data_IF_037325045560
#
_entry.id   IF_037325045560
#
_cell.length_a   1.000
_cell.length_b   1.000
_cell.length_c   1.000
_cell.angle_alpha   90.00
_cell.angle_beta   90.00
_cell.angle_gamma   90.00
#
_symmetry.space_group_name_H-M   'P 1'
#
loop_
_entity.id
_entity.type
_entity.pdbx_description
1 polymer ?
2 polymer ?
3 water ?
#
# COMPACT_ATOMS: atom_id res chain seq x y z
N UNK A 1 9.91 8.59 -3.10
CA UNK A 1 10.09 8.34 -1.65
C UNK A 1 8.92 7.55 -1.05
N UNK A 2 9.15 6.93 0.10
CA UNK A 2 8.11 6.19 0.83
C UNK A 2 7.24 7.19 1.61
N UNK A 3 6.26 7.78 0.94
CA UNK A 3 5.47 8.81 1.64
C UNK A 3 4.25 8.21 2.28
N UNK A 4 4.08 6.91 2.07
CA UNK A 4 2.85 6.28 2.49
C UNK A 4 2.67 6.20 3.98
N UNK A 5 3.77 6.16 4.71
CA UNK A 5 3.65 6.17 6.17
C UNK A 5 3.10 4.87 6.72
N UNK A 6 2.68 4.94 7.96
CA UNK A 6 2.05 3.83 8.67
C UNK A 6 0.84 4.39 9.44
N UNK A 7 -0.06 3.53 9.94
CA UNK A 7 -1.27 4.02 10.63
C UNK A 7 -1.78 2.89 11.53
N UNK A 8 -2.37 3.28 12.66
CA UNK A 8 -3.19 2.32 13.44
C UNK A 8 -4.44 1.86 12.71
N UNK A 9 -5.04 0.78 13.24
CA UNK A 9 -6.33 0.26 12.78
C UNK A 9 -7.44 1.29 12.97
N UNK A 10 -8.41 1.26 12.08
CA UNK A 10 -9.60 2.10 12.18
C UNK A 10 -10.57 1.40 13.14
N UNK A 11 -11.06 2.14 14.17
CA UNK A 11 -11.99 1.60 15.13
C UNK A 11 -13.38 1.36 14.51
N UNK B 6 -1.70 -9.02 33.79
CA UNK B 6 -2.30 -9.37 32.45
C UNK B 6 -2.49 -10.85 32.31
N UNK B 7 -3.03 -11.46 33.36
CA UNK B 7 -3.29 -12.89 33.33
C UNK B 7 -4.40 -13.32 32.42
N UNK B 8 -5.46 -12.50 32.30
CA UNK B 8 -6.52 -12.82 31.34
C UNK B 8 -6.07 -12.75 29.91
N UNK B 9 -5.27 -11.74 29.57
CA UNK B 9 -4.69 -11.65 28.23
C UNK B 9 -3.85 -12.88 27.89
N UNK B 10 -3.04 -13.31 28.85
CA UNK B 10 -2.21 -14.49 28.65
C UNK B 10 -3.14 -15.67 28.36
N UNK B 11 -4.25 -15.73 29.11
CA UNK B 11 -5.23 -16.80 28.94
C UNK B 11 -5.81 -16.82 27.54
N UNK B 12 -6.06 -15.62 27.00
CA UNK B 12 -6.67 -15.49 25.67
C UNK B 12 -5.69 -15.90 24.59
N UNK B 13 -4.43 -15.49 24.76
CA UNK B 13 -3.37 -15.92 23.84
C UNK B 13 -3.19 -17.43 23.89
N UNK B 14 -3.21 -18.00 25.09
CA UNK B 14 -3.15 -19.48 25.22
C UNK B 14 -4.34 -20.13 24.51
N UNK B 15 -5.52 -19.50 24.56
CA UNK B 15 -6.73 -20.07 23.94
C UNK B 15 -6.51 -20.18 22.45
N UNK B 16 -6.00 -19.08 21.89
CA UNK B 16 -5.81 -19.08 20.46
C UNK B 16 -4.60 -19.96 20.06
N UNK B 17 -3.52 -20.02 20.85
CA UNK B 17 -2.36 -20.91 20.51
C UNK B 17 -2.85 -22.36 20.52
N UNK B 18 -3.66 -22.71 21.52
CA UNK B 18 -4.19 -24.10 21.59
C UNK B 18 -5.06 -24.43 20.37
N UNK B 19 -5.91 -23.48 19.97
CA UNK B 19 -6.76 -23.69 18.82
C UNK B 19 -5.88 -23.89 17.56
N UNK B 20 -4.86 -23.04 17.39
CA UNK B 20 -3.89 -23.23 16.26
C UNK B 20 -3.22 -24.59 16.28
N UNK B 21 -2.80 -25.03 17.47
CA UNK B 21 -2.19 -26.34 17.60
C UNK B 21 -3.13 -27.47 17.09
N UNK B 22 -4.41 -27.41 17.49
CA UNK B 22 -5.41 -28.39 17.02
C UNK B 22 -5.53 -28.31 15.48
N UNK B 23 -5.47 -27.11 14.94
CA UNK B 23 -5.58 -26.94 13.48
C UNK B 23 -4.38 -27.53 12.75
N UNK B 24 -3.17 -27.21 13.24
CA UNK B 24 -1.95 -27.68 12.58
C UNK B 24 -1.83 -29.15 12.60
N UNK B 25 -2.15 -29.75 13.74
CA UNK B 25 -2.13 -31.21 13.85
C UNK B 25 -3.09 -31.79 12.81
N UNK B 26 -4.30 -31.22 12.73
CA UNK B 26 -5.29 -31.66 11.73
C UNK B 26 -4.78 -31.55 10.31
N UNK B 27 -4.23 -30.39 9.92
CA UNK B 27 -3.68 -30.18 8.59
C UNK B 27 -2.61 -31.23 8.29
N UNK B 28 -1.75 -31.49 9.28
CA UNK B 28 -0.61 -32.40 9.09
C UNK B 28 -1.13 -33.80 8.76
N UNK B 29 -2.20 -34.17 9.45
CA UNK B 29 -2.74 -35.52 9.37
C UNK B 29 -3.86 -35.77 8.34
N UNK B 30 -4.18 -34.78 7.52
CA UNK B 30 -5.26 -34.90 6.53
C UNK B 30 -4.88 -34.26 5.22
N UNK B 31 -3.95 -34.87 4.47
CA UNK B 31 -3.60 -34.31 3.16
C UNK B 31 -4.56 -34.92 2.14
N UNK B 32 -5.20 -34.05 1.32
CA UNK B 32 -6.17 -34.59 0.37
C UNK B 32 -5.46 -35.57 -0.56
N UNK B 33 -6.07 -36.73 -0.75
CA UNK B 33 -5.56 -37.81 -1.59
C UNK B 33 -4.77 -38.84 -0.80
N UNK B 34 -4.45 -38.50 0.45
CA UNK B 34 -3.64 -39.41 1.28
C UNK B 34 -4.52 -40.06 2.36
N UNK B 35 -4.13 -41.24 2.80
CA UNK B 35 -4.90 -41.95 3.83
C UNK B 35 -5.08 -41.08 5.07
N UNK B 36 -6.26 -41.12 5.67
CA UNK B 36 -6.54 -40.22 6.80
C UNK B 36 -7.81 -40.61 7.53
N UNK B 37 -7.89 -40.27 8.82
CA UNK B 37 -9.12 -40.53 9.58
C UNK B 37 -10.26 -39.59 9.19
N UNK B 38 -11.45 -39.86 9.70
CA UNK B 38 -12.62 -39.02 9.39
C UNK B 38 -12.90 -37.95 10.47
N UNK B 39 -12.01 -37.81 11.46
CA UNK B 39 -12.13 -36.70 12.43
C UNK B 39 -12.31 -35.35 11.72
N UNK B 40 -13.33 -34.56 12.16
CA UNK B 40 -13.63 -33.28 11.47
C UNK B 40 -12.63 -32.15 11.69
N UNK B 41 -12.49 -31.31 10.68
CA UNK B 41 -11.62 -30.11 10.74
C UNK B 41 -12.17 -29.16 11.82
N UNK B 42 -11.29 -28.58 12.65
CA UNK B 42 -11.79 -27.63 13.66
C UNK B 42 -12.51 -26.43 13.05
N UNK B 43 -13.53 -25.94 13.75
CA UNK B 43 -14.22 -24.72 13.35
C UNK B 43 -14.02 -23.72 14.46
N UNK B 44 -13.61 -22.49 14.11
CA UNK B 44 -13.31 -21.49 15.14
C UNK B 44 -14.55 -21.16 16.01
N UNK B 45 -15.74 -21.19 15.39
CA UNK B 45 -17.01 -20.91 16.11
C UNK B 45 -17.21 -21.79 17.34
N UNK B 46 -16.65 -23.00 17.31
CA UNK B 46 -16.84 -23.94 18.42
C UNK B 46 -15.78 -23.76 19.52
N UNK B 47 -14.86 -22.81 19.33
CA UNK B 47 -13.89 -22.55 20.37
C UNK B 47 -13.79 -21.11 20.82
N UNK B 48 -14.84 -20.32 20.60
CA UNK B 48 -14.88 -18.96 21.12
C UNK B 48 -13.72 -18.12 20.59
N UNK B 49 -13.27 -18.40 19.38
CA UNK B 49 -12.13 -17.68 18.83
C UNK B 49 -12.34 -16.21 18.51
N UNK B 50 -13.45 -15.90 17.90
CA UNK B 50 -13.70 -14.51 17.51
C UNK B 50 -13.78 -13.60 18.71
N UNK B 51 -14.42 -14.01 19.79
CA UNK B 51 -14.42 -13.16 20.98
C UNK B 51 -13.03 -12.93 21.54
N UNK B 52 -12.17 -13.95 21.50
CA UNK B 52 -10.82 -13.80 22.01
C UNK B 52 -10.02 -12.76 21.24
N UNK B 53 -10.13 -12.84 19.93
CA UNK B 53 -9.33 -11.95 19.09
C UNK B 53 -10.01 -10.66 19.16
N UNK B 54 -11.32 -10.58 19.33
CA UNK B 54 -11.93 -9.28 19.49
C UNK B 54 -11.38 -8.57 20.73
N UNK B 55 -11.27 -9.27 21.84
CA UNK B 55 -10.72 -8.62 23.00
C UNK B 55 -9.27 -8.19 22.80
N UNK B 56 -8.50 -9.05 22.15
CA UNK B 56 -7.12 -8.69 21.89
C UNK B 56 -7.02 -7.47 20.97
N UNK B 57 -7.87 -7.40 19.97
CA UNK B 57 -7.86 -6.28 19.07
C UNK B 57 -8.16 -5.02 19.86
N UNK B 58 -9.12 -5.07 20.76
CA UNK B 58 -9.48 -3.85 21.48
C UNK B 58 -8.36 -3.38 22.41
N UNK B 59 -7.71 -4.36 23.07
CA UNK B 59 -6.59 -4.03 23.96
C UNK B 59 -5.40 -3.45 23.17
N UNK B 60 -5.26 -3.85 21.90
CA UNK B 60 -4.06 -3.51 21.15
C UNK B 60 -4.00 -2.04 20.79
N UNK B 61 -5.09 -1.31 21.00
CA UNK B 61 -5.11 0.13 20.78
C UNK B 61 -4.26 0.90 21.81
N UNK B 62 -3.98 0.25 22.93
CA UNK B 62 -3.32 0.87 24.08
C UNK B 62 -1.86 0.40 24.11
N UNK B 63 -0.91 1.33 24.16
CA UNK B 63 0.52 0.99 24.17
C UNK B 63 0.91 0.12 25.37
N UNK B 64 0.25 0.30 26.52
CA UNK B 64 0.54 -0.53 27.70
C UNK B 64 0.13 -1.99 27.52
N UNK B 65 -0.98 -2.22 26.83
CA UNK B 65 -1.39 -3.59 26.57
C UNK B 65 -0.58 -4.20 25.46
N UNK B 66 -0.10 -3.37 24.54
CA UNK B 66 0.75 -3.81 23.46
C UNK B 66 2.08 -4.29 24.04
N UNK B 67 2.60 -3.53 25.00
CA UNK B 67 3.85 -3.91 25.65
C UNK B 67 3.69 -5.29 26.26
N UNK B 68 2.60 -5.51 26.99
CA UNK B 68 2.32 -6.82 27.62
C UNK B 68 2.07 -7.92 26.57
N UNK B 69 1.34 -7.61 25.49
CA UNK B 69 1.26 -8.58 24.36
C UNK B 69 2.61 -8.96 23.78
N UNK B 70 3.49 -7.97 23.61
CA UNK B 70 4.77 -8.20 22.95
C UNK B 70 5.66 -9.10 23.77
N UNK B 71 5.59 -8.95 25.10
CA UNK B 71 6.29 -9.83 26.02
C UNK B 71 5.78 -11.27 25.89
N UNK B 72 4.51 -11.42 25.55
CA UNK B 72 3.88 -12.75 25.51
C UNK B 72 3.88 -13.38 24.11
N UNK B 73 4.39 -12.68 23.11
CA UNK B 73 4.42 -13.21 21.75
C UNK B 73 3.07 -13.09 21.09
N UNK B 74 2.33 -12.03 21.42
CA UNK B 74 0.96 -11.84 20.93
C UNK B 74 0.91 -11.69 19.41
N UNK B 75 1.87 -10.96 18.82
CA UNK B 75 1.87 -10.79 17.38
C UNK B 75 1.92 -12.16 16.66
N UNK B 76 2.83 -13.04 17.09
CA UNK B 76 2.98 -14.31 16.37
C UNK B 76 1.71 -15.17 16.53
N UNK B 77 1.12 -15.13 17.73
CA UNK B 77 -0.05 -15.96 17.99
C UNK B 77 -1.23 -15.49 17.14
N UNK B 78 -1.42 -14.17 17.03
CA UNK B 78 -2.50 -13.60 16.22
C UNK B 78 -2.25 -13.85 14.72
N UNK B 79 -1.00 -13.67 14.29
CA UNK B 79 -0.68 -13.94 12.91
C UNK B 79 -0.90 -15.40 12.56
N UNK B 80 -0.51 -16.31 13.44
CA UNK B 80 -0.69 -17.74 13.19
C UNK B 80 -2.16 -18.10 13.03
N UNK B 81 -3.00 -17.46 13.83
CA UNK B 81 -4.44 -17.72 13.76
C UNK B 81 -4.97 -17.20 12.43
N UNK B 82 -4.65 -15.95 12.09
CA UNK B 82 -5.07 -15.44 10.80
C UNK B 82 -4.61 -16.36 9.68
N UNK B 83 -3.34 -16.76 9.68
CA UNK B 83 -2.85 -17.67 8.63
C UNK B 83 -3.62 -18.99 8.56
N UNK B 84 -3.80 -19.65 9.70
CA UNK B 84 -4.37 -20.99 9.67
C UNK B 84 -5.85 -20.95 9.24
N UNK B 85 -6.58 -19.88 9.60
CA UNK B 85 -7.99 -19.79 9.20
C UNK B 85 -8.08 -19.56 7.69
N UNK B 86 -7.19 -18.71 7.18
CA UNK B 86 -7.09 -18.50 5.74
C UNK B 86 -6.74 -19.77 4.96
N UNK B 87 -5.81 -20.57 5.45
CA UNK B 87 -5.46 -21.82 4.81
C UNK B 87 -6.58 -22.84 4.88
N UNK B 88 -7.27 -22.90 6.01
CA UNK B 88 -8.31 -23.93 6.20
C UNK B 88 -9.56 -23.64 5.38
N UNK B 89 -9.97 -22.38 5.39
CA UNK B 89 -11.26 -22.01 4.81
C UNK B 89 -11.22 -21.26 3.47
N UNK B 90 -10.06 -20.72 3.11
CA UNK B 90 -9.90 -19.94 1.87
C UNK B 90 -10.70 -18.65 1.88
N UNK B 91 -11.04 -18.16 0.68
CA UNK B 91 -11.82 -16.94 0.51
C UNK B 91 -13.29 -17.27 0.70
N UNK B 92 -13.75 -17.03 1.92
CA UNK B 92 -15.13 -17.35 2.30
C UNK B 92 -15.87 -16.07 2.66
N UNK B 93 -17.18 -16.08 2.46
CA UNK B 93 -18.03 -14.98 2.89
C UNK B 93 -18.67 -15.27 4.24
N UNK B 94 -18.33 -16.41 4.84
CA UNK B 94 -18.79 -16.72 6.18
C UNK B 94 -18.46 -15.54 7.11
N UNK B 95 -19.50 -15.03 7.77
CA UNK B 95 -19.38 -13.82 8.58
C UNK B 95 -18.40 -14.00 9.69
N UNK B 96 -18.48 -15.14 10.38
CA UNK B 96 -17.63 -15.43 11.51
C UNK B 96 -16.14 -15.41 11.12
N UNK B 97 -15.83 -16.08 10.02
CA UNK B 97 -14.48 -16.12 9.50
C UNK B 97 -14.00 -14.71 9.10
N UNK B 98 -14.86 -13.95 8.42
CA UNK B 98 -14.46 -12.61 7.97
C UNK B 98 -14.19 -11.74 9.20
N UNK B 99 -15.07 -11.87 10.19
CA UNK B 99 -14.98 -11.07 11.40
C UNK B 99 -13.68 -11.40 12.16
N UNK B 100 -13.40 -12.68 12.36
CA UNK B 100 -12.14 -13.05 13.04
C UNK B 100 -10.88 -12.59 12.32
N UNK B 101 -10.89 -12.68 10.99
CA UNK B 101 -9.75 -12.23 10.19
C UNK B 101 -9.59 -10.70 10.26
N UNK B 102 -10.71 -9.99 10.23
CA UNK B 102 -10.68 -8.51 10.40
C UNK B 102 -10.05 -8.14 11.75
N UNK B 103 -10.50 -8.81 12.79
CA UNK B 103 -10.07 -8.46 14.15
C UNK B 103 -8.60 -8.84 14.27
N UNK B 104 -8.23 -10.01 13.75
CA UNK B 104 -6.80 -10.38 13.80
C UNK B 104 -5.93 -9.35 13.05
N UNK B 105 -6.38 -8.95 11.87
CA UNK B 105 -5.62 -7.97 11.06
C UNK B 105 -5.50 -6.63 11.76
N UNK B 106 -6.59 -6.19 12.42
CA UNK B 106 -6.58 -4.90 13.15
C UNK B 106 -5.52 -4.96 14.22
N UNK B 107 -5.43 -6.10 14.91
CA UNK B 107 -4.43 -6.24 16.00
C UNK B 107 -3.03 -6.18 15.39
N UNK B 108 -2.83 -6.85 14.26
CA UNK B 108 -1.51 -6.88 13.61
C UNK B 108 -1.14 -5.48 13.15
N UNK B 109 -2.16 -4.72 12.69
CA UNK B 109 -1.92 -3.33 12.28
C UNK B 109 -1.41 -2.53 13.47
N UNK B 110 -2.12 -2.61 14.61
CA UNK B 110 -1.76 -1.91 15.81
C UNK B 110 -0.40 -2.36 16.35
N UNK B 111 -0.10 -3.66 16.21
CA UNK B 111 1.15 -4.20 16.79
C UNK B 111 2.36 -3.91 15.92
N UNK B 112 2.13 -3.56 14.66
CA UNK B 112 3.24 -3.19 13.76
C UNK B 112 3.49 -1.69 13.73
N UNK B 113 2.52 -0.90 14.17
CA UNK B 113 2.64 0.56 14.12
C UNK B 113 3.80 1.05 15.00
N UNK B 114 4.78 1.69 14.34
CA UNK B 114 5.93 2.25 15.05
C UNK B 114 6.89 1.21 15.61
N UNK B 115 6.69 -0.05 15.23
CA UNK B 115 7.42 -1.16 15.91
C UNK B 115 8.30 -1.98 14.97
N UNK B 116 9.58 -1.59 14.95
CA UNK B 116 10.59 -2.13 14.03
C UNK B 116 10.67 -3.66 14.15
N UNK B 117 10.76 -4.17 15.37
CA UNK B 117 10.96 -5.61 15.60
C UNK B 117 9.73 -6.40 15.14
N UNK B 118 8.54 -5.89 15.45
CA UNK B 118 7.33 -6.60 15.04
C UNK B 118 7.10 -6.66 13.53
N UNK B 119 7.47 -5.61 12.82
CA UNK B 119 7.40 -5.63 11.39
C UNK B 119 8.29 -6.72 10.82
N UNK B 120 9.52 -6.78 11.34
CA UNK B 120 10.47 -7.79 10.91
C UNK B 120 9.94 -9.19 11.16
N UNK B 121 9.40 -9.41 12.35
CA UNK B 121 8.82 -10.71 12.72
C UNK B 121 7.68 -11.10 11.81
N UNK B 122 6.75 -10.16 11.59
CA UNK B 122 5.60 -10.51 10.75
C UNK B 122 6.03 -10.81 9.29
N UNK B 123 6.90 -10.00 8.69
CA UNK B 123 7.43 -10.32 7.35
C UNK B 123 8.12 -11.68 7.24
N UNK B 124 8.78 -12.11 8.32
CA UNK B 124 9.38 -13.44 8.38
C UNK B 124 8.36 -14.60 8.39
N UNK B 125 7.08 -14.29 8.60
CA UNK B 125 6.07 -15.31 8.61
C UNK B 125 5.53 -15.43 7.18
N UNK B 126 6.26 -16.19 6.35
CA UNK B 126 5.98 -16.19 4.89
C UNK B 126 4.58 -16.67 4.56
N UNK B 127 4.17 -17.72 5.25
CA UNK B 127 2.84 -18.32 5.07
C UNK B 127 1.75 -17.32 5.41
N UNK B 128 1.95 -16.59 6.50
CA UNK B 128 1.04 -15.52 6.89
C UNK B 128 0.99 -14.38 5.87
N UNK B 129 2.17 -14.01 5.35
CA UNK B 129 2.29 -12.97 4.30
C UNK B 129 1.52 -13.37 3.04
N UNK B 130 1.66 -14.62 2.62
CA UNK B 130 0.86 -15.13 1.48
C UNK B 130 -0.64 -15.08 1.77
N UNK B 131 -1.04 -15.46 3.00
CA UNK B 131 -2.45 -15.43 3.40
C UNK B 131 -3.00 -13.99 3.35
N UNK B 132 -2.21 -13.06 3.86
CA UNK B 132 -2.60 -11.66 3.82
C UNK B 132 -2.86 -11.17 2.39
N UNK B 133 -1.93 -11.44 1.49
CA UNK B 133 -2.02 -11.00 0.09
C UNK B 133 -3.27 -11.60 -0.53
N UNK B 134 -3.56 -12.86 -0.19
CA UNK B 134 -4.73 -13.55 -0.78
C UNK B 134 -6.05 -12.90 -0.33
N UNK B 135 -6.08 -12.29 0.86
CA UNK B 135 -7.30 -11.67 1.37
C UNK B 135 -7.70 -10.38 0.68
N UNK B 136 -6.80 -9.82 -0.13
CA UNK B 136 -7.15 -8.62 -0.88
C UNK B 136 -8.22 -8.95 -1.90
N UNK B 137 -8.43 -10.24 -2.18
CA UNK B 137 -9.52 -10.65 -3.07
C UNK B 137 -10.85 -10.96 -2.37
N UNK B 138 -10.89 -10.77 -1.05
CA UNK B 138 -12.12 -10.91 -0.27
C UNK B 138 -13.24 -10.03 -0.83
N UNK B 139 -14.46 -10.51 -0.80
CA UNK B 139 -15.58 -9.62 -1.13
C UNK B 139 -15.88 -8.62 -0.01
N UNK B 140 -15.27 -8.82 1.16
CA UNK B 140 -15.45 -7.87 2.26
C UNK B 140 -14.51 -6.71 2.09
N UNK B 141 -15.04 -5.55 1.72
CA UNK B 141 -14.12 -4.41 1.56
C UNK B 141 -13.51 -3.99 2.92
N UNK B 142 -14.22 -4.23 4.02
CA UNK B 142 -13.64 -3.93 5.34
C UNK B 142 -12.41 -4.79 5.62
N UNK B 143 -12.50 -6.10 5.32
CA UNK B 143 -11.31 -6.94 5.40
C UNK B 143 -10.18 -6.43 4.46
N UNK B 144 -10.50 -6.07 3.20
CA UNK B 144 -9.48 -5.54 2.30
C UNK B 144 -8.76 -4.37 2.94
N UNK B 145 -9.53 -3.49 3.60
CA UNK B 145 -8.97 -2.27 4.22
C UNK B 145 -7.99 -2.67 5.33
N UNK B 146 -8.40 -3.64 6.15
CA UNK B 146 -7.56 -4.14 7.24
C UNK B 146 -6.26 -4.75 6.71
N UNK B 147 -6.35 -5.56 5.65
CA UNK B 147 -5.17 -6.20 5.09
C UNK B 147 -4.23 -5.14 4.51
N UNK B 148 -4.82 -4.15 3.81
CA UNK B 148 -3.99 -3.11 3.23
C UNK B 148 -3.29 -2.27 4.30
N UNK B 149 -3.93 -2.12 5.46
CA UNK B 149 -3.35 -1.40 6.61
C UNK B 149 -2.14 -2.16 7.13
N UNK B 150 -2.27 -3.48 7.18
CA UNK B 150 -1.06 -4.26 7.61
C UNK B 150 0.07 -4.10 6.60
N UNK B 151 -0.25 -4.24 5.31
CA UNK B 151 0.76 -4.13 4.28
C UNK B 151 1.37 -2.73 4.22
N UNK B 152 0.55 -1.70 4.45
CA UNK B 152 1.08 -0.33 4.58
C UNK B 152 2.15 -0.22 5.69
N UNK B 153 1.82 -0.73 6.87
CA UNK B 153 2.77 -0.66 7.98
C UNK B 153 4.03 -1.47 7.71
N UNK B 154 3.87 -2.67 7.11
CA UNK B 154 5.06 -3.51 6.86
C UNK B 154 5.98 -2.89 5.80
N UNK B 155 5.39 -2.13 4.87
CA UNK B 155 6.15 -1.58 3.78
C UNK B 155 6.85 -0.27 4.17
N UNK B 156 6.43 0.35 5.27
CA UNK B 156 7.03 1.58 5.76
C UNK B 156 8.35 1.30 6.47
N UNK B 157 9.43 1.90 6.00
CA UNK B 157 10.77 1.66 6.63
C UNK B 157 11.16 0.18 6.65
N UNK B 158 10.76 -0.51 5.59
CA UNK B 158 11.06 -1.93 5.46
C UNK B 158 12.57 -2.14 5.40
N UNK B 159 13.07 -3.09 6.19
CA UNK B 159 14.46 -3.52 6.06
C UNK B 159 14.66 -4.35 4.79
N UNK B 160 15.91 -4.70 4.46
CA UNK B 160 16.17 -5.50 3.24
C UNK B 160 15.38 -6.79 3.13
N UNK B 161 15.28 -7.53 4.23
CA UNK B 161 14.54 -8.78 4.23
C UNK B 161 13.04 -8.52 3.95
N UNK B 162 12.49 -7.50 4.60
CA UNK B 162 11.06 -7.18 4.48
C UNK B 162 10.73 -6.73 3.06
N UNK B 163 11.58 -5.89 2.48
CA UNK B 163 11.40 -5.46 1.10
C UNK B 163 11.36 -6.69 0.20
N UNK B 164 12.29 -7.63 0.39
CA UNK B 164 12.32 -8.81 -0.48
C UNK B 164 11.05 -9.65 -0.31
N UNK B 165 10.65 -9.89 0.94
CA UNK B 165 9.45 -10.68 1.21
C UNK B 165 8.18 -10.05 0.63
N UNK B 166 7.99 -8.75 0.90
CA UNK B 166 6.84 -8.02 0.31
C UNK B 166 6.78 -8.13 -1.23
N UNK B 167 7.93 -8.03 -1.89
CA UNK B 167 7.95 -8.23 -3.34
C UNK B 167 7.60 -9.67 -3.71
N UNK B 168 8.26 -10.63 -3.07
CA UNK B 168 8.15 -12.04 -3.48
C UNK B 168 6.76 -12.62 -3.31
N UNK B 169 6.00 -12.12 -2.32
CA UNK B 169 4.63 -12.61 -2.09
C UNK B 169 3.60 -11.92 -3.01
N UNK B 170 4.08 -11.04 -3.89
CA UNK B 170 3.20 -10.42 -4.90
C UNK B 170 2.31 -9.33 -4.38
N UNK B 171 2.75 -8.67 -3.31
CA UNK B 171 1.91 -7.64 -2.72
C UNK B 171 1.60 -6.48 -3.66
N UNK B 172 2.54 -6.17 -4.56
CA UNK B 172 2.41 -4.96 -5.39
C UNK B 172 1.28 -5.12 -6.41
N UNK B 173 1.35 -6.18 -7.22
CA UNK B 173 0.33 -6.43 -8.21
C UNK B 173 -1.03 -6.59 -7.51
N UNK B 174 -1.06 -7.32 -6.38
CA UNK B 174 -2.30 -7.59 -5.68
C UNK B 174 -2.94 -6.30 -5.18
N UNK B 175 -2.14 -5.36 -4.66
CA UNK B 175 -2.65 -4.09 -4.12
C UNK B 175 -3.13 -3.21 -5.27
N UNK B 176 -2.39 -3.21 -6.37
CA UNK B 176 -2.78 -2.36 -7.52
C UNK B 176 -4.10 -2.82 -8.10
N UNK B 177 -4.24 -4.15 -8.24
CA UNK B 177 -5.48 -4.73 -8.78
C UNK B 177 -6.64 -4.39 -7.83
N UNK B 178 -6.38 -4.51 -6.51
CA UNK B 178 -7.36 -4.19 -5.47
C UNK B 178 -7.82 -2.73 -5.63
N UNK B 179 -6.87 -1.83 -5.85
CA UNK B 179 -7.19 -0.39 -5.92
C UNK B 179 -8.24 -0.10 -6.95
N UNK B 180 -8.17 -0.84 -8.07
CA UNK B 180 -9.05 -0.59 -9.20
C UNK B 180 -10.52 -0.82 -8.92
N UNK B 181 -10.81 -1.62 -7.90
CA UNK B 181 -12.20 -1.98 -7.62
C UNK B 181 -12.78 -1.45 -6.29
N UNK B 182 -11.95 -0.92 -5.38
CA UNK B 182 -12.50 -0.53 -4.06
C UNK B 182 -13.46 0.65 -4.16
N UNK B 183 -14.51 0.61 -3.33
CA UNK B 183 -15.49 1.70 -3.33
C UNK B 183 -15.24 2.82 -2.32
N UNK B 184 -14.77 2.50 -1.11
CA UNK B 184 -14.71 3.51 -0.03
C UNK B 184 -13.39 4.22 -0.02
N UNK B 185 -13.44 5.49 0.30
CA UNK B 185 -12.21 6.27 0.38
C UNK B 185 -11.25 5.68 1.42
N UNK B 186 -11.76 5.21 2.57
CA UNK B 186 -10.82 4.69 3.58
C UNK B 186 -10.06 3.43 3.13
N UNK B 187 -10.72 2.56 2.36
CA UNK B 187 -10.03 1.42 1.79
C UNK B 187 -8.95 1.88 0.80
N UNK B 188 -9.33 2.79 -0.09
CA UNK B 188 -8.41 3.31 -1.09
C UNK B 188 -7.22 3.99 -0.41
N UNK B 189 -7.47 4.71 0.68
CA UNK B 189 -6.36 5.38 1.37
C UNK B 189 -5.31 4.38 1.81
N UNK B 190 -5.75 3.28 2.46
CA UNK B 190 -4.82 2.26 2.92
C UNK B 190 -4.07 1.58 1.79
N UNK B 191 -4.82 1.24 0.73
CA UNK B 191 -4.25 0.56 -0.43
C UNK B 191 -3.23 1.45 -1.15
N UNK B 192 -3.58 2.72 -1.39
CA UNK B 192 -2.63 3.59 -2.10
C UNK B 192 -1.43 3.94 -1.20
N UNK B 193 -1.65 4.10 0.09
CA UNK B 193 -0.52 4.36 0.99
C UNK B 193 0.49 3.21 0.97
N UNK B 194 0.01 1.97 1.01
CA UNK B 194 0.92 0.85 0.91
C UNK B 194 1.66 0.87 -0.43
N UNK B 195 0.93 1.13 -1.52
CA UNK B 195 1.57 1.22 -2.83
C UNK B 195 2.59 2.37 -2.93
N UNK B 196 2.31 3.49 -2.26
CA UNK B 196 3.29 4.63 -2.24
C UNK B 196 4.56 4.15 -1.58
N UNK B 197 4.45 3.38 -0.51
CA UNK B 197 5.67 2.83 0.12
C UNK B 197 6.36 1.80 -0.75
N UNK B 198 5.58 0.85 -1.24
CA UNK B 198 6.14 -0.24 -2.06
C UNK B 198 6.80 0.26 -3.34
N UNK B 199 6.23 1.29 -3.95
CA UNK B 199 6.75 1.77 -5.26
C UNK B 199 8.09 2.49 -5.16
N UNK B 200 8.52 2.79 -3.93
CA UNK B 200 9.85 3.36 -3.71
C UNK B 200 10.92 2.29 -3.51
N UNK B 201 10.53 1.04 -3.23
CA UNK B 201 11.50 -0.01 -2.83
C UNK B 201 12.49 -0.47 -3.87
N UNK B 202 12.02 -0.66 -5.10
CA UNK B 202 12.87 -1.12 -6.21
C UNK B 202 12.19 -0.88 -7.55
N UNK B 203 12.99 -1.02 -8.61
CA UNK B 203 12.51 -0.83 -9.98
C UNK B 203 11.42 -1.84 -10.37
N UNK B 204 11.64 -3.10 -10.00
CA UNK B 204 10.64 -4.16 -10.25
C UNK B 204 9.24 -3.83 -9.73
N UNK B 205 9.14 -3.22 -8.54
CA UNK B 205 7.83 -2.88 -8.00
C UNK B 205 7.16 -1.82 -8.86
N UNK B 206 7.98 -0.86 -9.33
CA UNK B 206 7.50 0.17 -10.24
C UNK B 206 6.95 -0.44 -11.53
N UNK B 207 7.71 -1.37 -12.11
CA UNK B 207 7.27 -2.07 -13.33
C UNK B 207 5.96 -2.83 -13.10
N UNK B 208 5.85 -3.47 -11.93
CA UNK B 208 4.69 -4.31 -11.63
C UNK B 208 3.43 -3.47 -11.55
N UNK B 209 3.55 -2.28 -10.98
CA UNK B 209 2.44 -1.34 -10.94
C UNK B 209 2.08 -0.96 -12.39
N UNK B 210 3.08 -0.61 -13.21
CA UNK B 210 2.79 -0.08 -14.55
C UNK B 210 2.21 -1.15 -15.46
N UNK B 211 2.52 -2.41 -15.14
CA UNK B 211 2.06 -3.58 -15.92
C UNK B 211 0.58 -3.93 -15.75
N UNK B 212 -0.03 -3.48 -14.66
CA UNK B 212 -1.43 -3.80 -14.39
C UNK B 212 -2.32 -3.01 -15.32
N UNK B 213 -3.13 -3.74 -16.08
CA UNK B 213 -4.03 -3.15 -17.04
C UNK B 213 -4.92 -2.13 -16.39
N UNK B 214 -4.84 -0.89 -16.86
CA UNK B 214 -5.63 0.20 -16.28
C UNK B 214 -5.06 0.94 -15.09
N UNK B 215 -3.92 0.48 -14.57
CA UNK B 215 -3.31 1.12 -13.40
C UNK B 215 -2.90 2.56 -13.63
N UNK B 216 -2.18 2.81 -14.73
CA UNK B 216 -1.73 4.20 -14.95
C UNK B 216 -2.90 5.17 -15.12
N UNK B 217 -3.93 4.77 -15.88
CA UNK B 217 -5.08 5.64 -16.06
C UNK B 217 -5.75 5.92 -14.72
N UNK B 218 -5.81 4.91 -13.87
CA UNK B 218 -6.40 5.05 -12.56
C UNK B 218 -5.59 6.00 -11.69
N UNK B 219 -4.25 5.85 -11.71
CA UNK B 219 -3.39 6.76 -10.95
C UNK B 219 -3.54 8.19 -11.44
N UNK B 220 -3.56 8.38 -12.75
CA UNK B 220 -3.77 9.74 -13.25
C UNK B 220 -5.08 10.27 -12.77
N UNK B 221 -6.09 9.39 -12.77
CA UNK B 221 -7.42 9.78 -12.28
C UNK B 221 -7.31 10.26 -10.82
N UNK B 222 -6.48 9.62 -9.99
CA UNK B 222 -6.44 10.07 -8.60
C UNK B 222 -5.97 11.50 -8.39
N UNK B 223 -5.26 12.07 -9.37
CA UNK B 223 -4.76 13.43 -9.24
C UNK B 223 -5.89 14.43 -9.16
N UNK B 224 -7.07 14.02 -9.63
CA UNK B 224 -8.29 14.86 -9.57
C UNK B 224 -9.44 14.16 -8.81
N UNK B 225 -9.09 13.15 -8.02
CA UNK B 225 -10.04 12.57 -7.06
C UNK B 225 -10.66 13.65 -6.19
N UNK B 226 -11.96 13.56 -5.93
CA UNK B 226 -12.59 14.56 -5.02
C UNK B 226 -13.11 13.81 -3.80
N UNK B 227 -12.33 13.94 -2.72
CA UNK B 227 -12.65 13.43 -1.39
C UNK B 227 -14.01 13.86 -0.87
N UNK B 228 -14.81 12.91 -0.42
CA UNK B 228 -16.05 13.33 0.22
C UNK B 228 -15.81 13.77 1.67
N UNK B 229 -14.60 13.51 2.17
CA UNK B 229 -14.24 13.88 3.54
C UNK B 229 -13.35 15.13 3.63
N UNK B 230 -13.23 15.85 2.51
CA UNK B 230 -12.41 17.06 2.44
C UNK B 230 -11.03 16.88 3.03
N UNK B 231 -10.37 15.82 2.59
CA UNK B 231 -8.94 15.70 2.82
C UNK B 231 -8.24 15.54 1.48
N UNK B 232 -6.90 15.67 1.49
CA UNK B 232 -6.12 15.53 0.25
C UNK B 232 -5.35 14.19 0.19
N UNK B 233 -5.67 13.24 1.07
CA UNK B 233 -4.92 12.00 1.18
C UNK B 233 -4.85 11.16 -0.09
N UNK B 234 -5.96 11.10 -0.84
CA UNK B 234 -5.92 10.31 -2.09
C UNK B 234 -5.08 11.03 -3.15
N UNK B 235 -5.21 12.36 -3.29
CA UNK B 235 -4.41 13.02 -4.32
C UNK B 235 -2.93 12.88 -3.97
N UNK B 236 -2.63 12.99 -2.69
CA UNK B 236 -1.23 12.86 -2.23
C UNK B 236 -0.70 11.45 -2.49
N UNK B 237 -1.46 10.40 -2.12
CA UNK B 237 -0.92 9.05 -2.31
C UNK B 237 -0.94 8.60 -3.77
N UNK B 238 -2.01 8.92 -4.50
CA UNK B 238 -2.06 8.55 -5.94
C UNK B 238 -0.93 9.23 -6.67
N UNK B 239 -0.80 10.53 -6.41
CA UNK B 239 0.29 11.32 -7.02
C UNK B 239 1.68 10.88 -6.57
N UNK B 240 1.77 10.34 -5.34
CA UNK B 240 3.06 9.87 -4.81
C UNK B 240 3.50 8.60 -5.55
N UNK B 241 2.53 7.67 -5.79
CA UNK B 241 2.82 6.51 -6.56
C UNK B 241 3.22 6.93 -7.97
N UNK B 242 2.44 7.85 -8.55
CA UNK B 242 2.76 8.31 -9.91
C UNK B 242 4.17 8.85 -10.00
N UNK B 243 4.54 9.65 -9.02
CA UNK B 243 5.93 10.17 -8.99
C UNK B 243 6.97 9.06 -8.94
N UNK B 244 6.74 8.06 -8.08
CA UNK B 244 7.67 6.96 -7.94
C UNK B 244 7.79 6.09 -9.19
N UNK B 245 6.73 5.94 -9.96
CA UNK B 245 6.83 5.11 -11.16
C UNK B 245 7.14 5.95 -12.41
N UNK B 246 7.20 7.26 -12.25
CA UNK B 246 7.34 8.14 -13.43
C UNK B 246 8.69 7.94 -14.17
N UNK B 247 9.72 7.44 -13.47
CA UNK B 247 11.01 7.17 -14.15
C UNK B 247 10.83 6.12 -15.25
N UNK B 248 9.92 5.16 -15.03
CA UNK B 248 9.61 4.16 -16.04
C UNK B 248 8.69 4.66 -17.09
N UNK B 249 7.65 5.37 -16.64
CA UNK B 249 6.73 6.00 -17.60
C UNK B 249 7.49 6.80 -18.61
N UNK B 250 8.49 7.54 -18.18
CA UNK B 250 9.23 8.44 -19.09
C UNK B 250 9.82 7.74 -20.33
N UNK B 251 10.14 6.44 -20.23
CA UNK B 251 10.75 5.80 -21.40
C UNK B 251 9.80 4.84 -22.11
N UNK B 252 8.51 4.98 -21.83
CA UNK B 252 7.51 4.12 -22.45
C UNK B 252 6.50 5.01 -23.17
N UNK B 253 6.57 5.04 -24.49
CA UNK B 253 5.66 5.90 -25.27
C UNK B 253 4.18 5.56 -25.02
N UNK B 254 3.86 4.26 -24.98
CA UNK B 254 2.50 3.79 -24.74
C UNK B 254 1.98 4.38 -23.43
N UNK B 255 2.82 4.34 -22.41
CA UNK B 255 2.43 4.85 -21.07
C UNK B 255 2.32 6.36 -21.06
N UNK B 256 3.19 7.04 -21.81
CA UNK B 256 3.03 8.49 -21.95
C UNK B 256 1.70 8.84 -22.60
N UNK B 257 1.29 8.02 -23.56
CA UNK B 257 0.08 8.29 -24.28
C UNK B 257 -1.12 8.13 -23.35
N UNK B 258 -1.09 7.15 -22.46
CA UNK B 258 -2.16 7.01 -21.46
C UNK B 258 -2.26 8.26 -20.62
N UNK B 259 -1.13 8.75 -20.13
CA UNK B 259 -1.13 10.01 -19.44
C UNK B 259 -1.73 11.16 -20.28
N UNK B 260 -1.41 11.24 -21.58
CA UNK B 260 -1.88 12.35 -22.41
C UNK B 260 -3.39 12.33 -22.58
N UNK B 261 -3.94 11.13 -22.63
CA UNK B 261 -5.38 10.97 -22.90
C UNK B 261 -6.18 11.54 -21.72
N UNK B 262 -5.52 11.62 -20.58
CA UNK B 262 -6.09 12.13 -19.34
C UNK B 262 -5.49 13.47 -18.92
N UNK B 263 -4.82 14.16 -19.83
CA UNK B 263 -4.27 15.51 -19.57
C UNK B 263 -3.42 15.56 -18.33
N UNK B 264 -2.58 14.54 -18.15
CA UNK B 264 -1.75 14.45 -16.94
C UNK B 264 -0.83 15.66 -16.74
N UNK B 265 -0.08 16.03 -17.79
CA UNK B 265 0.85 17.13 -17.67
C UNK B 265 0.11 18.40 -17.22
N UNK B 266 -1.05 18.67 -17.84
CA UNK B 266 -1.79 19.87 -17.44
C UNK B 266 -2.20 19.87 -15.96
N UNK B 267 -2.63 18.71 -15.48
CA UNK B 267 -2.94 18.53 -14.08
C UNK B 267 -1.74 18.69 -13.16
N UNK B 268 -0.60 18.15 -13.55
CA UNK B 268 0.61 18.33 -12.72
C UNK B 268 1.01 19.81 -12.64
N UNK B 269 0.81 20.55 -13.74
CA UNK B 269 1.10 22.00 -13.67
C UNK B 269 0.17 22.69 -12.67
N UNK B 270 -1.10 22.29 -12.61
CA UNK B 270 -2.03 22.88 -11.61
C UNK B 270 -1.55 22.53 -10.21
N UNK B 271 -1.03 21.31 -10.07
CA UNK B 271 -0.47 20.85 -8.79
C UNK B 271 0.72 21.68 -8.30
N UNK B 272 1.44 22.33 -9.22
CA UNK B 272 2.60 23.18 -8.81
C UNK B 272 2.11 24.38 -8.01
N UNK B 273 0.83 24.73 -8.23
CA UNK B 273 0.21 25.87 -7.52
C UNK B 273 -0.60 25.43 -6.28
N UNK B 274 -0.59 24.14 -5.95
CA UNK B 274 -1.26 23.60 -4.72
C UNK B 274 -0.72 24.27 -3.47
N UNK B 275 -1.58 24.41 -2.47
CA UNK B 275 -1.15 24.84 -1.14
C UNK B 275 -0.59 23.68 -0.31
N UNK B 276 -0.57 22.45 -0.85
CA UNK B 276 0.02 21.30 -0.16
C UNK B 276 1.44 21.01 -0.65
N UNK B 277 2.43 21.08 0.22
CA UNK B 277 3.80 20.79 -0.19
C UNK B 277 4.01 19.40 -0.70
N UNK B 278 3.29 18.44 -0.16
CA UNK B 278 3.39 17.10 -0.63
C UNK B 278 2.90 16.99 -2.06
N UNK B 279 1.76 17.60 -2.33
CA UNK B 279 1.21 17.62 -3.73
C UNK B 279 2.20 18.32 -4.69
N UNK B 280 2.72 19.46 -4.26
CA UNK B 280 3.71 20.18 -5.10
C UNK B 280 4.97 19.32 -5.33
N UNK B 281 5.46 18.71 -4.26
CA UNK B 281 6.61 17.84 -4.36
C UNK B 281 6.40 16.66 -5.29
N UNK B 282 5.25 15.99 -5.18
CA UNK B 282 4.99 14.87 -6.07
C UNK B 282 4.94 15.33 -7.52
N UNK B 283 4.32 16.48 -7.76
CA UNK B 283 4.22 17.01 -9.10
C UNK B 283 5.59 17.36 -9.67
N UNK B 284 6.43 17.96 -8.84
CA UNK B 284 7.80 18.32 -9.29
C UNK B 284 8.59 17.08 -9.67
N UNK B 285 8.46 16.02 -8.85
CA UNK B 285 9.12 14.76 -9.14
C UNK B 285 8.64 14.09 -10.43
N UNK B 286 7.33 14.18 -10.69
CA UNK B 286 6.78 13.54 -11.84
C UNK B 286 7.23 14.30 -13.08
N UNK B 287 7.16 15.64 -13.00
CA UNK B 287 7.62 16.49 -14.11
C UNK B 287 9.09 16.40 -14.40
N UNK B 288 9.90 16.18 -13.37
CA UNK B 288 11.33 15.95 -13.56
C UNK B 288 11.51 14.81 -14.56
N UNK B 289 10.80 13.71 -14.37
CA UNK B 289 10.93 12.59 -15.29
C UNK B 289 10.25 12.79 -16.61
N UNK B 290 9.02 13.32 -16.62
CA UNK B 290 8.30 13.42 -17.86
C UNK B 290 8.89 14.45 -18.81
N UNK B 291 9.62 15.42 -18.24
CA UNK B 291 10.29 16.48 -19.03
C UNK B 291 11.57 15.99 -19.71
N UNK B 292 12.04 14.78 -19.40
CA UNK B 292 13.28 14.25 -20.02
C UNK B 292 13.01 13.44 -21.29
N UNK B 293 13.85 13.67 -22.30
CA UNK B 293 14.00 12.78 -23.47
C UNK B 293 12.66 12.48 -24.18
N UNK B 294 11.78 13.47 -24.27
CA UNK B 294 10.55 13.31 -25.04
C UNK B 294 10.15 14.62 -25.67
N UNK B 295 10.53 14.82 -26.94
CA UNK B 295 10.21 16.07 -27.61
C UNK B 295 8.73 16.48 -27.56
N UNK B 296 7.81 15.51 -27.69
CA UNK B 296 6.40 15.85 -27.70
C UNK B 296 5.95 16.48 -26.35
N UNK B 297 6.32 15.85 -25.24
CA UNK B 297 5.84 16.33 -23.94
C UNK B 297 6.65 17.57 -23.49
N UNK B 298 7.90 17.65 -23.94
CA UNK B 298 8.67 18.90 -23.75
C UNK B 298 7.98 20.09 -24.42
N UNK B 299 7.59 19.91 -25.68
CA UNK B 299 6.90 20.98 -26.39
C UNK B 299 5.57 21.35 -25.74
N UNK B 300 4.82 20.32 -25.33
CA UNK B 300 3.58 20.51 -24.61
C UNK B 300 3.81 21.32 -23.34
N UNK B 301 4.84 21.00 -22.56
CA UNK B 301 5.11 21.75 -21.34
C UNK B 301 5.47 23.22 -21.65
N UNK B 302 6.30 23.43 -22.68
CA UNK B 302 6.64 24.81 -23.10
C UNK B 302 5.37 25.58 -23.40
N UNK B 303 4.52 24.95 -24.17
CA UNK B 303 3.28 25.56 -24.67
C UNK B 303 2.31 25.86 -23.52
N UNK B 304 2.34 25.04 -22.47
CA UNK B 304 1.47 25.24 -21.32
C UNK B 304 2.01 26.21 -20.24
N UNK B 305 3.14 26.87 -20.53
CA UNK B 305 3.72 27.85 -19.60
C UNK B 305 4.50 27.25 -18.47
N UNK B 306 4.97 26.03 -18.67
CA UNK B 306 5.64 25.31 -17.57
C UNK B 306 6.94 25.97 -17.11
N UNK B 307 7.64 26.59 -18.04
CA UNK B 307 8.92 27.24 -17.68
C UNK B 307 8.73 28.22 -16.51
N UNK B 308 7.79 29.14 -16.63
CA UNK B 308 7.58 30.11 -15.56
C UNK B 308 7.13 29.48 -14.26
N UNK B 309 6.25 28.49 -14.36
CA UNK B 309 5.74 27.82 -13.16
C UNK B 309 6.85 27.11 -12.40
N UNK B 310 7.74 26.44 -13.13
CA UNK B 310 8.87 25.72 -12.53
C UNK B 310 9.85 26.71 -11.98
N UNK B 311 10.12 27.78 -12.74
CA UNK B 311 11.07 28.79 -12.26
C UNK B 311 10.66 29.39 -10.91
N UNK B 312 9.35 29.45 -10.69
CA UNK B 312 8.77 29.97 -9.45
C UNK B 312 9.11 29.13 -8.23
N UNK B 313 9.54 27.90 -8.47
CA UNK B 313 9.71 26.95 -7.36
C UNK B 313 11.17 26.64 -7.07
N UNK B 314 12.10 27.14 -7.89
CA UNK B 314 13.48 26.65 -7.72
C UNK B 314 14.11 27.17 -6.42
N UNK B 315 13.55 28.17 -5.79
CA UNK B 315 14.12 28.66 -4.56
C UNK B 315 13.45 28.11 -3.34
N UNK B 316 12.74 27.02 -3.48
CA UNK B 316 11.79 26.60 -2.47
C UNK B 316 12.28 26.32 -1.04
N UNK B 317 13.36 25.58 -0.92
CA UNK B 317 13.89 25.09 0.38
C UNK B 317 13.36 23.72 0.91
N UNK B 318 12.53 23.09 0.09
CA UNK B 318 12.20 21.75 0.29
C UNK B 318 12.96 20.98 -0.72
N UNK B 319 13.84 20.11 -0.23
CA UNK B 319 14.74 19.36 -1.09
C UNK B 319 14.08 18.89 -2.39
N UNK B 320 13.00 18.10 -2.30
CA UNK B 320 12.42 17.50 -3.51
C UNK B 320 11.72 18.50 -4.45
N UNK B 321 11.11 19.56 -3.89
CA UNK B 321 10.49 20.63 -4.71
C UNK B 321 11.59 21.41 -5.41
N UNK B 322 12.57 21.83 -4.63
CA UNK B 322 13.80 22.43 -5.20
C UNK B 322 14.46 21.59 -6.28
N UNK B 323 14.74 20.30 -5.97
CA UNK B 323 15.40 19.39 -6.91
C UNK B 323 14.57 19.18 -8.20
N UNK B 324 13.30 18.86 -8.02
CA UNK B 324 12.45 18.45 -9.14
C UNK B 324 12.14 19.63 -10.03
N UNK B 325 11.82 20.76 -9.42
CA UNK B 325 11.46 21.95 -10.20
C UNK B 325 12.64 22.40 -11.02
N UNK B 326 13.82 22.44 -10.41
CA UNK B 326 15.00 22.82 -11.17
C UNK B 326 15.40 21.81 -12.24
N UNK B 327 15.28 20.50 -11.97
CA UNK B 327 15.62 19.46 -12.94
C UNK B 327 14.64 19.51 -14.10
N UNK B 328 13.35 19.72 -13.82
CA UNK B 328 12.40 19.86 -14.92
C UNK B 328 12.67 21.10 -15.76
N UNK B 329 12.96 22.21 -15.08
CA UNK B 329 13.26 23.46 -15.77
C UNK B 329 14.48 23.29 -16.71
N UNK B 330 15.55 22.68 -16.22
CA UNK B 330 16.74 22.56 -17.05
C UNK B 330 16.54 21.58 -18.22
N UNK B 331 15.69 20.55 -18.02
CA UNK B 331 15.27 19.71 -19.15
C UNK B 331 14.59 20.54 -20.22
N UNK B 332 13.66 21.41 -19.80
CA UNK B 332 12.93 22.20 -20.77
C UNK B 332 13.88 23.21 -21.43
N UNK B 333 14.79 23.80 -20.66
CA UNK B 333 15.72 24.82 -21.21
C UNK B 333 16.72 24.18 -22.19
N UNK B 334 17.09 22.92 -21.96
CA UNK B 334 18.01 22.18 -22.85
C UNK B 334 17.32 21.77 -24.16
N UNK B 335 16.02 21.91 -24.20
CA UNK B 335 15.19 21.41 -25.29
C UNK B 335 14.13 22.40 -25.73
N UNK B 336 14.54 23.64 -25.92
CA UNK B 336 13.67 24.66 -26.50
C UNK B 336 13.20 24.20 -27.87
N UNK B 337 11.86 24.08 -28.05
CA UNK B 337 11.31 23.64 -29.32
C UNK B 337 11.65 24.56 -30.48
N UNK B 338 11.80 23.93 -31.66
CA UNK B 338 12.07 24.62 -32.92
C UNK B 338 11.18 25.85 -33.14
N UNK B 339 9.89 25.75 -32.83
CA UNK B 339 9.00 26.85 -33.18
C UNK B 339 9.29 28.10 -32.36
N UNK B 340 9.88 27.93 -31.17
CA UNK B 340 10.35 29.06 -30.38
C UNK B 340 11.65 29.55 -31.01
N UNK B 341 12.55 28.63 -31.32
CA UNK B 341 13.82 29.05 -31.91
C UNK B 341 13.63 29.80 -33.26
N UNK B 342 12.72 29.31 -34.11
CA UNK B 342 12.44 29.94 -35.42
C UNK B 342 11.77 31.31 -35.29
N UNK B 343 11.01 31.50 -34.21
CA UNK B 343 10.36 32.76 -33.89
C UNK B 343 11.28 33.72 -33.13
N UNK B 344 12.45 33.25 -32.71
CA UNK B 344 13.42 34.07 -32.00
C UNK B 344 12.87 34.69 -30.71
#
# INVERSE_FOLDING_TARGET
YQGGGEEMALP
MGHHHHHHMLHLLEQIRAYCETCWEWQEAHEPGMDQDKNPMPAPVEHQICPAVCVLMKLSFDEEHRHAMNELGGLQAIAELLQVDCEMYGLTNDHYSITLRRYAGMALTNLTFGDVANKATLCSMKGCMRALVAQLKSESEDLQQVIASVLRNLSWRADVNSKKTLREVGSVKALMECALEVKKESTLKSVLSALWNLSAHCTENKADICAVDGALAFLVGTLTYRSQTNTLAIIESGGGILRNVSSLIATNEDHRQILRENNCLQTLLQHLKSHSLTIVSNACGTLWNLSARNPKDQEALWDMGAVSMLKNLIHSKHKMIAMGSAAALRNLMANRPAKYKDANIMSPGSSLPS
#
